data_IF_472444118919
#
_entry.id   IF_472444118919
#
_cell.length_a   1.000
_cell.length_b   1.000
_cell.length_c   1.000
_cell.angle_alpha   90.00
_cell.angle_beta   90.00
_cell.angle_gamma   90.00
#
_symmetry.space_group_name_H-M   'P 1'
#
loop_
_entity.id
_entity.type
_entity.pdbx_description
1 polymer ?
#
# COMPACT_ATOMS: atom_id res chain seq x y z
N UNK A 1 6.03 -29.33 -3.90
CA UNK A 1 7.30 -28.19 -3.45
C UNK A 1 6.32 -27.32 -2.47
N UNK A 2 6.94 -26.96 -1.62
CA UNK A 2 6.28 -26.03 -0.30
C UNK A 2 6.75 -25.01 -0.94
N UNK A 3 5.38 -23.89 -1.06
CA UNK A 3 5.70 -22.41 -2.11
C UNK A 3 5.88 -21.55 -1.09
N UNK A 4 7.28 -20.65 -1.70
CA UNK A 4 7.88 -20.02 -0.35
C UNK A 4 7.20 -18.78 0.09
N UNK A 5 6.82 -18.50 1.72
CA UNK A 5 6.41 -17.13 1.49
C UNK A 5 7.22 -15.76 1.60
N UNK A 6 6.86 -15.43 0.79
CA UNK A 6 7.63 -14.01 1.35
C UNK A 6 6.95 -12.55 1.82
N UNK A 7 7.46 -12.48 2.14
CA UNK A 7 6.93 -10.73 3.02
C UNK A 7 6.86 -9.62 2.54
N UNK A 8 6.02 -9.13 1.92
CA UNK A 8 5.98 -7.83 0.96
C UNK A 8 5.52 -6.70 2.26
N UNK A 9 5.04 -5.20 1.91
CA UNK A 9 4.60 -4.52 2.38
C UNK A 9 4.33 -3.08 1.10
N UNK A 10 2.65 -3.05 1.42
CA UNK A 10 2.12 -2.04 0.30
C UNK A 10 1.84 -0.92 0.86
N UNK A 11 1.73 0.53 0.33
CA UNK A 11 1.59 1.71 0.59
C UNK A 11 0.08 2.00 -0.25
N UNK A 12 -0.68 2.02 0.16
CA UNK A 12 -2.19 3.08 -0.20
C UNK A 12 -2.11 4.12 0.05
N UNK A 13 -1.41 5.11 -1.19
CA UNK A 13 -1.22 6.73 -0.85
C UNK A 13 -3.04 7.15 -0.71
N UNK A 14 -3.52 7.70 0.33
CA UNK A 14 -4.99 8.05 -0.23
C UNK A 14 -5.34 9.59 0.86
N UNK A 15 -5.46 10.22 -0.68
CA UNK A 15 -5.82 12.02 -0.31
C UNK A 15 -7.08 11.44 0.59
N UNK A 16 -7.70 11.87 1.62
CA UNK A 16 -8.61 12.15 2.19
C UNK A 16 -10.01 13.48 1.73
N UNK A 17 -9.02 14.37 1.19
CA UNK A 17 -9.52 15.63 1.17
C UNK A 17 -10.56 14.98 -0.24
N UNK A 18 -9.99 14.90 -1.44
CA UNK A 18 -10.09 14.42 -2.38
C UNK A 18 -10.67 12.82 -2.69
N UNK A 19 -10.73 12.50 -1.75
CA UNK A 19 -10.93 10.89 -1.83
C UNK A 19 -10.10 10.13 -3.23
N UNK A 20 -9.48 10.64 -2.87
CA UNK A 20 -8.46 9.63 -4.18
C UNK A 20 -7.38 8.54 -3.74
N UNK A 21 -6.51 7.98 -4.50
CA UNK A 21 -5.17 7.13 -4.86
C UNK A 21 -4.49 7.11 -5.81
N UNK A 22 -3.26 7.43 -4.89
CA UNK A 22 -2.21 7.22 -5.92
C UNK A 22 -1.49 5.83 -6.22
N UNK A 23 -1.85 5.57 -7.54
CA UNK A 23 -1.15 4.68 -8.34
C UNK A 23 0.09 4.59 -8.84
N UNK A 24 0.95 3.65 -9.23
CA UNK A 24 1.63 3.52 -9.96
C UNK A 24 1.78 2.42 -10.91
N UNK A 25 2.03 2.90 -12.08
CA UNK A 25 2.10 1.73 -13.78
C UNK A 25 3.54 1.11 -13.13
N UNK A 26 2.98 -0.89 -12.45
CA UNK A 26 4.46 -1.09 -12.55
C UNK A 26 4.41 -1.91 -13.60
N UNK A 27 5.96 -2.07 -14.18
CA UNK A 27 6.32 -2.41 -15.81
C UNK A 27 6.33 -3.81 -15.47
N UNK A 28 6.67 -4.73 -14.38
CA UNK A 28 6.82 -5.93 -14.21
C UNK A 28 5.64 -6.74 -15.17
N UNK A 29 4.20 -5.98 -13.89
CA UNK A 29 2.77 -6.99 -13.70
C UNK A 29 1.99 -5.96 -15.10
N UNK A 30 2.60 -5.34 -15.65
CA UNK A 30 1.38 -3.91 -16.39
C UNK A 30 0.00 -3.53 -16.01
N UNK A 31 0.20 -3.30 -14.94
CA UNK A 31 -1.31 -2.18 -14.13
C UNK A 31 -0.71 -1.25 -13.27
N UNK A 32 -1.75 -0.61 -13.31
CA UNK A 32 -1.52 0.22 -12.19
C UNK A 32 -1.66 -0.19 -10.25
N UNK A 33 -0.90 -0.37 -9.81
CA UNK A 33 -0.93 -0.91 -8.00
C UNK A 33 -0.49 0.38 -6.89
N UNK A 34 -0.82 0.15 -6.02
CA UNK A 34 0.42 0.85 -4.68
C UNK A 34 1.31 1.07 -4.47
N UNK A 35 2.45 1.80 -4.26
CA UNK A 35 3.44 1.08 -4.28
C UNK A 35 3.62 0.35 -2.86
N UNK A 36 4.93 -0.66 -3.37
CA UNK A 36 5.12 -1.67 -2.60
C UNK A 36 5.94 -2.77 -3.33
N UNK A 37 6.64 -3.47 -2.06
CA UNK A 37 7.77 -4.59 -2.54
C UNK A 37 7.91 -5.16 -0.98
N UNK A 38 9.13 -6.09 -1.31
CA UNK A 38 9.77 -7.03 -0.46
C UNK A 38 10.02 -6.25 0.29
N UNK A 39 10.13 -7.13 1.88
CA UNK A 39 10.75 -6.53 3.36
C UNK A 39 11.91 -7.39 3.13
N UNK A 40 13.15 -6.21 3.65
CA UNK A 40 14.36 -6.63 3.42
C UNK A 40 14.86 -7.41 5.11
N UNK A 41 15.78 -8.05 5.08
CA UNK A 41 15.97 -8.91 6.54
C UNK A 41 15.93 -7.89 7.60
N UNK A 42 14.80 -8.24 8.53
CA UNK A 42 14.72 -7.63 9.75
C UNK A 42 13.80 -6.59 9.75
N UNK A 43 13.41 -6.14 8.34
CA UNK A 43 12.09 -4.90 8.67
C UNK A 43 11.21 -4.92 8.89
N UNK A 44 11.07 -3.68 9.64
CA UNK A 44 10.04 -3.49 10.73
C UNK A 44 8.63 -3.35 8.74
N UNK A 45 7.46 -3.97 9.20
CA UNK A 45 6.81 -4.03 7.56
C UNK A 45 6.17 -2.39 7.08
N UNK A 46 6.12 -1.61 8.58
CA UNK A 46 5.39 -0.12 8.03
C UNK A 46 7.06 0.46 7.52
N UNK A 47 8.11 0.35 7.99
CA UNK A 47 9.37 0.88 7.51
C UNK A 47 9.40 0.34 6.25
N UNK A 48 9.10 -0.87 5.84
CA UNK A 48 9.04 -1.65 4.51
C UNK A 48 8.43 -0.55 2.90
N UNK A 49 7.08 -0.49 3.90
CA UNK A 49 6.35 -0.09 2.81
C UNK A 49 6.55 1.85 2.75
N UNK A 50 7.12 2.37 3.81
CA UNK A 50 7.33 3.65 3.62
C UNK A 50 8.43 3.59 2.54
N UNK A 51 9.59 2.89 2.42
CA UNK A 51 10.95 2.42 1.98
C UNK A 51 10.86 2.78 0.35
N UNK A 52 9.65 1.81 -0.02
CA UNK A 52 9.46 1.27 -1.27
C UNK A 52 8.45 2.43 -1.57
N UNK A 53 7.41 3.41 -0.90
CA UNK A 53 6.86 4.26 -1.32
C UNK A 53 8.13 5.30 -1.35
N UNK A 54 9.02 5.50 -1.53
CA UNK A 54 10.31 6.45 -1.11
C UNK A 54 10.66 6.08 -2.35
N UNK A 55 11.51 4.67 -2.65
CA UNK A 55 12.04 4.60 -3.87
C UNK A 55 10.99 4.83 -5.21
N UNK A 56 10.02 4.49 -5.25
CA UNK A 56 9.25 4.17 -6.24
C UNK A 56 8.97 5.78 -7.22
N UNK A 57 8.31 6.75 -5.87
CA UNK A 57 8.22 8.02 -6.29
C UNK A 57 8.64 9.18 -5.74
N UNK A 58 9.44 9.21 -4.68
CA UNK A 58 10.60 9.57 -4.32
C UNK A 58 10.15 10.70 -2.83
N UNK A 59 8.90 10.57 -2.66
CA UNK A 59 7.91 11.24 -1.43
C UNK A 59 8.04 10.35 -0.54
N UNK A 60 8.42 10.73 0.71
CA UNK A 60 7.87 10.41 2.07
C UNK A 60 6.54 10.21 2.70
N UNK A 61 5.84 9.27 3.10
CA UNK A 61 4.46 9.13 3.54
C UNK A 61 4.45 8.88 4.89
N UNK A 62 3.25 9.28 5.74
CA UNK A 62 2.55 9.21 6.77
C UNK A 62 1.48 8.19 7.15
N UNK A 63 1.86 6.80 8.03
CA UNK A 63 1.13 5.85 7.98
C UNK A 63 -0.44 7.03 8.55
N UNK A 64 -1.98 6.19 8.51
CA UNK A 64 -2.85 6.83 8.75
C UNK A 64 -2.86 5.46 9.37
N UNK A 65 -3.57 5.72 10.93
CA UNK A 65 -4.55 4.42 11.48
C UNK A 65 -6.01 4.88 10.80
N UNK A 66 -6.46 4.30 10.14
CA UNK A 66 -8.15 4.26 10.28
C UNK A 66 -9.10 2.95 11.29
N UNK A 67 -8.31 2.62 11.53
CA UNK A 67 -8.72 1.42 12.56
C UNK A 67 -8.77 1.60 14.21
N UNK A 68 -9.36 1.10 15.11
CA UNK A 68 -8.98 1.25 16.37
C UNK A 68 -8.09 -0.03 16.71
N UNK A 69 -7.17 0.41 17.52
CA UNK A 69 -6.37 -1.08 17.62
C UNK A 69 -6.19 -0.90 19.25
N UNK A 70 -5.99 -2.09 20.08
CA UNK A 70 -5.24 -1.65 21.69
C UNK A 70 -3.90 -1.22 21.43
N UNK A 71 -3.70 -0.22 22.51
CA UNK A 71 -2.27 0.23 23.05
C UNK A 71 -1.83 -0.60 23.79
N UNK A 72 -0.20 -1.07 23.20
CA UNK A 72 0.36 -2.21 24.14
C UNK A 72 1.68 -1.59 23.81
N UNK A 73 2.19 -0.74 25.42
CA UNK A 73 3.90 -0.36 25.50
C UNK A 73 4.06 -1.28 27.11
N UNK A 74 5.30 -0.95 26.93
CA UNK A 74 6.17 -1.90 27.89
C UNK A 74 7.83 -1.69 27.79
N UNK A 75 7.99 -1.88 28.66
CA UNK A 75 9.69 -0.79 28.82
C UNK A 75 10.96 -2.15 27.81
N UNK A 76 10.10 -3.18 27.80
CA UNK A 76 10.06 -4.65 26.68
C UNK A 76 9.57 -4.27 25.12
N UNK A 77 8.82 -3.50 25.28
CA UNK A 77 7.64 -3.67 24.10
C UNK A 77 6.93 -2.82 23.35
N UNK A 78 7.54 -2.02 22.03
CA UNK A 78 6.99 -1.37 22.02
C UNK A 78 5.62 -1.66 20.38
N UNK A 79 4.30 -1.14 20.53
CA UNK A 79 3.84 -1.59 19.49
C UNK A 79 3.87 -1.05 18.11
N UNK A 80 4.11 -1.66 17.10
CA UNK A 80 4.28 -0.84 15.63
C UNK A 80 2.98 -0.65 14.72
N UNK A 81 2.78 0.22 14.43
CA UNK A 81 1.71 0.23 13.73
C UNK A 81 0.78 -0.61 12.93
N UNK A 82 -0.31 -0.64 12.74
CA UNK A 82 -1.12 -1.42 12.44
C UNK A 82 -1.56 -1.62 11.26
N UNK A 83 -1.12 -2.52 10.06
CA UNK A 83 -1.56 -2.86 9.17
C UNK A 83 -3.07 -2.54 8.85
N UNK A 84 -3.66 -1.96 7.91
CA UNK A 84 -5.04 -1.76 7.50
C UNK A 84 -5.89 -3.14 7.07
N UNK A 85 -4.81 -3.78 6.60
CA UNK A 85 -5.02 -5.24 6.52
C UNK A 85 -3.80 -6.39 6.73
N UNK A 86 -3.97 -7.55 6.29
CA UNK A 86 -2.88 -8.48 5.66
C UNK A 86 -3.36 -9.50 4.81
N UNK A 87 -2.95 -9.29 3.57
CA UNK A 87 -3.38 -10.05 2.37
C UNK A 87 -2.41 -11.69 2.60
N UNK A 88 -2.96 -12.78 1.97
CA UNK A 88 -2.35 -13.84 1.76
C UNK A 88 -2.74 -14.02 -0.25
N UNK A 89 -1.72 -13.74 -0.84
CA UNK A 89 -1.74 -13.59 -2.69
C UNK A 89 -0.77 -14.45 -2.63
N UNK A 90 -1.17 -15.64 -4.16
CA UNK A 90 -1.00 -15.69 -4.87
C UNK A 90 -0.12 -15.04 -5.67
N UNK A 91 1.00 -15.43 -5.78
CA UNK A 91 1.70 -14.70 -7.29
C UNK A 91 2.25 -15.37 -8.44
N UNK A 92 1.81 -15.60 -9.72
CA UNK A 92 2.01 -16.70 -10.68
C UNK A 92 3.47 -16.49 -11.42
N UNK A 93 3.75 -17.72 -11.74
CA UNK A 93 5.57 -17.37 -12.18
C UNK A 93 5.81 -16.15 -13.45
N UNK A 94 5.10 -16.31 -13.74
CA UNK A 94 4.78 -15.19 -15.49
C UNK A 94 5.02 -13.50 -14.56
N UNK A 95 4.84 -13.77 -13.46
CA UNK A 95 4.95 -11.78 -12.83
C UNK A 95 6.38 -11.90 -12.20
N UNK A 96 6.65 -13.10 -11.83
CA UNK A 96 8.16 -13.24 -10.54
C UNK A 96 9.33 -14.20 -11.12
N UNK A 97 8.88 -14.87 -12.25
CA UNK A 97 9.78 -15.45 -12.70
C UNK A 97 9.66 -17.28 -11.68
N UNK A 98 8.46 -17.48 -10.20
CA UNK A 98 8.54 -18.41 -9.17
C UNK A 98 6.99 -18.26 -8.97
N UNK A 99 6.78 -19.40 -9.25
CA UNK A 99 4.93 -19.18 -8.23
C UNK A 99 5.42 -19.07 -6.67
N UNK A 100 5.08 -18.33 -6.09
CA UNK A 100 4.81 -18.26 -4.27
C UNK A 100 3.54 -17.39 -3.53
N UNK A 101 3.90 -17.14 -2.68
CA UNK A 101 2.76 -17.16 -1.80
C UNK A 101 3.45 -15.57 -1.42
N UNK A 102 2.61 -14.16 -1.34
CA UNK A 102 2.77 -13.18 -0.39
C UNK A 102 2.10 -13.04 0.53
N UNK A 103 3.14 -12.23 2.08
CA UNK A 103 1.91 -12.18 3.18
C UNK A 103 2.20 -10.50 2.82
N UNK A 104 1.24 -10.08 2.81
CA UNK A 104 1.30 -8.40 2.44
C UNK A 104 0.49 -7.68 3.33
N UNK A 105 1.38 -6.91 4.25
CA UNK A 105 1.44 -5.74 5.17
C UNK A 105 0.91 -4.46 4.62
N UNK A 106 -0.75 -4.32 4.22
CA UNK A 106 -1.55 -3.27 3.64
C UNK A 106 -1.30 -1.88 4.28
N UNK A 107 -0.77 -0.94 4.38
CA UNK A 107 -0.70 0.27 5.07
C UNK A 107 -1.45 1.31 4.22
N UNK A 108 -2.24 2.42 4.90
CA UNK A 108 -2.45 3.49 4.27
C UNK A 108 -1.60 4.90 4.73
N UNK A 109 -1.43 5.31 3.87
CA UNK A 109 -0.62 6.36 3.85
C UNK A 109 -0.89 7.74 3.32
N UNK A 110 -0.49 8.85 3.98
CA UNK A 110 -0.79 10.46 3.57
C UNK A 110 0.81 10.86 3.26
N UNK A 111 0.88 11.69 1.94
CA UNK A 111 1.86 12.40 1.33
C UNK A 111 1.31 13.48 1.04
N UNK A 112 2.44 14.57 1.19
CA UNK A 112 2.22 15.79 1.09
C UNK A 112 1.64 16.21 -0.35
N UNK A 113 0.63 16.57 -0.59
CA UNK A 113 0.00 17.43 -2.34
C UNK A 113 0.45 17.72 -2.92
N UNK A 114 1.74 18.64 -2.53
CA UNK A 114 2.28 19.40 -3.79
C UNK A 114 4.02 19.08 -3.60
N UNK A 115 4.11 17.63 -3.48
CA UNK A 115 5.95 17.43 -2.98
C UNK A 115 5.67 16.50 -5.30
N UNK A 116 6.68 17.12 -5.77
CA UNK A 116 7.03 16.39 -7.06
C UNK A 116 6.76 14.89 -7.13
N UNK A 117 6.55 13.94 -7.87
CA UNK A 117 7.00 12.62 -7.58
C UNK A 117 8.18 12.47 -8.36
N UNK A 118 9.67 11.65 -8.09
CA UNK A 118 10.08 11.06 -8.89
C UNK A 118 10.16 9.61 -8.44
N UNK A 119 9.62 9.88 -9.96
CA UNK A 119 9.51 7.81 -10.61
C UNK A 119 10.89 7.44 -10.81
N UNK A 120 10.48 6.24 -9.78
CA UNK A 120 12.21 4.84 -10.48
C UNK A 120 11.52 4.43 -11.68
N UNK A 121 12.31 5.10 -12.48
CA UNK A 121 11.88 4.17 -13.98
C UNK A 121 12.44 3.01 -14.16
N UNK A 122 12.97 2.64 -13.44
CA UNK A 122 13.50 1.22 -13.66
C UNK A 122 12.25 -0.07 -13.47
N UNK A 123 11.38 0.25 -12.25
CA UNK A 123 10.31 -0.13 -11.78
C UNK A 123 8.48 0.42 -12.25
N UNK A 124 8.55 1.47 -12.24
CA UNK A 124 7.57 1.98 -12.61
C UNK A 124 7.92 3.34 -13.47
N UNK A 125 6.66 3.44 -14.41
CA UNK A 125 6.87 4.11 -15.59
C UNK A 125 5.58 5.86 -15.59
N UNK A 126 4.88 5.42 -14.70
CA UNK A 126 3.60 6.67 -14.43
C UNK A 126 3.28 6.63 -13.02
N UNK A 127 3.02 7.41 -12.72
CA UNK A 127 1.80 7.92 -11.31
C UNK A 127 0.64 8.22 -11.59
N UNK A 128 0.04 8.32 -10.98
CA UNK A 128 -1.77 9.03 -11.55
C UNK A 128 -2.23 8.99 -10.05
N UNK A 129 -3.56 10.23 -9.73
CA UNK A 129 -4.34 10.12 -8.86
C UNK A 129 -5.35 9.60 -9.28
N UNK A 130 -5.84 8.59 -8.80
CA UNK A 130 -7.12 8.03 -9.26
C UNK A 130 -8.19 8.26 -8.25
N UNK A 131 -9.64 8.84 -8.56
CA UNK A 131 -10.88 8.98 -8.08
C UNK A 131 -11.32 7.72 -7.19
N UNK A 132 -12.18 7.27 -6.35
CA UNK A 132 -12.02 6.47 -5.42
C UNK A 132 -13.63 5.66 -6.45
N UNK A 133 -14.32 6.65 -6.90
CA UNK A 133 -15.28 6.30 -7.87
C UNK A 133 -15.09 5.81 -9.08
N UNK A 134 -13.48 5.92 -9.55
CA UNK A 134 -13.15 5.34 -11.07
C UNK A 134 -12.23 4.06 -10.75
N UNK A 135 -11.90 3.76 -9.44
CA UNK A 135 -10.92 2.66 -9.20
C UNK A 135 -11.59 0.78 -9.66
N UNK A 136 -12.85 0.80 -10.25
CA UNK A 136 -13.53 -0.30 -10.43
C UNK A 136 -13.28 -0.28 -12.25
N UNK A 137 -13.08 1.04 -12.83
CA UNK A 137 -12.42 1.37 -13.96
C UNK A 137 -11.11 1.44 -14.79
N UNK A 138 -10.33 1.04 -13.58
CA UNK A 138 -9.08 0.97 -14.24
C UNK A 138 -8.32 -0.07 -14.22
N UNK A 139 -7.49 -0.44 -14.78
CA UNK A 139 -6.84 -1.86 -14.73
C UNK A 139 -5.53 -2.26 -14.11
N UNK A 140 -6.26 -2.72 -13.02
CA UNK A 140 -5.76 -3.25 -11.63
C UNK A 140 -6.27 -4.53 -11.06
N UNK A 141 -5.72 -5.09 -10.18
CA UNK A 141 -5.92 -6.27 -9.62
C UNK A 141 -7.29 -6.39 -8.83
N UNK A 142 -8.12 -7.03 -8.68
CA UNK A 142 -9.42 -6.79 -7.50
C UNK A 142 -9.10 -6.59 -6.29
N UNK A 143 -8.10 -7.13 -5.89
CA UNK A 143 -7.72 -6.86 -4.46
C UNK A 143 -7.46 -5.69 -4.21
N UNK A 144 -6.97 -4.94 -5.12
CA UNK A 144 -6.57 -3.79 -4.55
C UNK A 144 -7.78 -3.01 -5.03
N UNK A 145 -8.63 -3.36 -6.22
CA UNK A 145 -10.00 -2.71 -6.11
C UNK A 145 -10.70 -3.00 -4.74
N UNK A 146 -10.87 -3.60 -4.16
CA UNK A 146 -11.50 -4.12 -2.93
C UNK A 146 -10.94 -3.72 -1.68
N UNK A 147 -10.01 -3.34 -1.61
CA UNK A 147 -8.89 -2.54 -0.66
C UNK A 147 -9.20 -0.80 -0.90
N UNK A 148 -9.24 -0.46 -1.78
CA UNK A 148 -9.33 1.13 -2.10
C UNK A 148 -10.96 1.82 -1.80
N UNK A 149 -11.81 0.50 -1.85
CA UNK A 149 -13.23 0.53 -1.67
C UNK A 149 -13.69 0.34 -0.48
N UNK A 150 -12.72 -0.38 0.52
CA UNK A 150 -12.83 -0.50 2.10
C UNK A 150 -11.74 0.64 2.52
N UNK A 151 -11.27 1.34 2.30
CA UNK A 151 -10.32 2.42 2.81
C UNK A 151 -10.99 3.66 2.81
N UNK A 152 -11.84 4.28 1.15
CA UNK A 152 -12.71 5.38 1.29
C UNK A 152 -13.61 5.08 1.91
N UNK A 153 -14.62 3.88 1.92
CA UNK A 153 -15.92 3.99 2.79
C UNK A 153 -15.68 3.42 4.65
N UNK A 154 -14.48 3.68 4.97
CA UNK A 154 -13.81 3.60 6.65
C UNK A 154 -13.55 5.06 6.98
N UNK A 155 -12.43 5.71 5.85
CA UNK A 155 -12.40 7.20 5.72
C UNK A 155 -13.67 8.12 5.96
N UNK A 156 -14.70 7.75 4.89
CA UNK A 156 -15.99 8.89 5.25
C UNK A 156 -16.78 8.72 6.25
N UNK A 157 -16.72 7.10 6.98
CA UNK A 157 -17.80 6.86 8.52
C UNK A 157 -16.83 7.55 9.21
N UNK A 158 -15.29 7.77 9.36
CA UNK A 158 -14.80 8.64 10.37
C UNK A 158 -14.72 10.18 10.69
N UNK A 159 -15.28 10.54 9.40
CA UNK A 159 -15.10 11.90 9.07
C UNK A 159 -16.63 12.62 9.24
N UNK A 160 -18.00 11.61 9.33
CA UNK A 160 -18.95 11.61 10.02
C UNK A 160 -18.92 11.75 11.06
N UNK A 161 -18.02 11.43 12.21
CA UNK A 161 -18.12 11.17 13.55
C UNK A 161 -17.56 12.30 13.89
N UNK A 162 -16.93 13.10 13.54
CA UNK A 162 -15.84 14.21 13.47
C UNK A 162 -16.50 15.82 13.77
N UNK A 163 -17.86 16.12 13.12
CA UNK A 163 -18.65 17.02 13.02
C UNK A 163 -19.88 17.04 14.33
#
# INVERSE_FOLDING_TARGET
MVSRNHYVATSYVYDRNTNRFLLVWHKKSGKLLPPGGHLNSQEEPHKGAQRELLEETGVEGRILNLLETPQVETPATAQLPTPFCILYEKIPAEVEGEEHMHIDFVYVVEIPLFEPLSLRAEEVSLAQWVPSEDIDHIDTYENVKQVCRAISSISKRAGIASV
#
